data_IF_123790387877
#
_entry.id   IF_123790387877
#
_cell.length_a   1.000
_cell.length_b   1.000
_cell.length_c   1.000
_cell.angle_alpha   90.00
_cell.angle_beta   90.00
_cell.angle_gamma   90.00
#
_symmetry.space_group_name_H-M   'P 1'
#
loop_
_entity.id
_entity.type
_entity.pdbx_description
1 polymer ?
#
# COMPACT_ATOMS: atom_id res chain seq x y z
N UNK A 1 20.05 -16.65 11.13
CA UNK A 1 19.63 -15.94 9.93
C UNK A 1 20.71 -15.89 9.02
N UNK A 2 20.41 -16.47 7.90
CA UNK A 2 21.47 -16.20 7.05
C UNK A 2 20.74 -14.53 6.23
N UNK A 3 21.79 -14.07 5.46
CA UNK A 3 21.24 -12.79 5.22
C UNK A 3 20.71 -13.03 3.63
N UNK A 4 19.66 -12.04 3.90
CA UNK A 4 18.64 -12.33 3.10
C UNK A 4 19.08 -11.91 1.76
N UNK A 5 19.32 -12.70 0.51
CA UNK A 5 19.43 -12.66 -1.15
C UNK A 5 18.91 -11.08 -1.05
N UNK A 6 20.01 -10.66 -2.28
CA UNK A 6 19.76 -9.22 -2.63
C UNK A 6 18.68 -8.96 -3.90
N UNK A 7 18.45 -10.09 -4.65
CA UNK A 7 17.35 -10.28 -5.60
C UNK A 7 15.77 -10.79 -4.47
N UNK A 8 15.82 -11.38 -3.13
CA UNK A 8 14.75 -11.19 -2.41
C UNK A 8 14.55 -10.03 -2.14
N UNK A 9 15.27 -8.97 -1.56
CA UNK A 9 15.30 -7.82 -1.38
C UNK A 9 15.26 -6.71 -2.30
N UNK A 10 15.43 -6.98 -3.30
CA UNK A 10 15.08 -5.65 -4.52
C UNK A 10 13.42 -6.76 -4.71
N UNK A 11 13.28 -7.75 -4.81
CA UNK A 11 11.52 -8.34 -4.95
C UNK A 11 10.46 -7.46 -3.81
N UNK A 12 11.09 -7.87 -2.72
CA UNK A 12 10.03 -7.34 -1.52
C UNK A 12 9.61 -5.51 -1.35
N UNK A 13 11.14 -4.92 -1.94
CA UNK A 13 11.40 -3.41 -1.99
C UNK A 13 9.60 -2.92 -3.04
N UNK A 14 9.77 -3.81 -4.39
CA UNK A 14 9.08 -3.34 -5.52
C UNK A 14 7.46 -3.82 -5.23
N UNK A 15 7.37 -4.92 -4.40
CA UNK A 15 6.12 -5.34 -3.98
C UNK A 15 5.92 -4.45 -2.84
N UNK A 16 6.25 -3.55 -1.73
CA UNK A 16 5.93 -3.14 -1.16
C UNK A 16 5.59 -1.67 -1.99
N UNK A 17 6.49 -0.93 -2.59
CA UNK A 17 6.51 0.44 -3.52
C UNK A 17 4.57 0.33 -4.22
N UNK A 18 4.18 -1.08 -4.25
CA UNK A 18 2.77 -1.02 -4.82
C UNK A 18 2.12 -1.36 -4.10
N UNK A 19 2.18 -2.11 -2.75
CA UNK A 19 1.31 -1.99 -1.68
C UNK A 19 1.05 -0.41 -1.09
N UNK A 20 2.48 0.49 -0.99
CA UNK A 20 2.09 1.49 -0.22
C UNK A 20 0.84 2.52 -1.55
N UNK A 21 1.26 2.20 -2.76
CA UNK A 21 -0.21 2.90 -3.39
C UNK A 21 -1.25 2.81 -2.70
N UNK A 22 -1.74 1.40 -2.66
CA UNK A 22 -2.82 0.95 -2.33
C UNK A 22 -3.16 1.53 -1.03
N UNK A 23 -2.14 1.04 -0.03
CA UNK A 23 -2.56 2.39 1.45
C UNK A 23 -2.60 3.72 1.37
N UNK A 24 -2.14 4.66 0.78
CA UNK A 24 -2.14 5.59 0.79
C UNK A 24 -3.24 6.40 -0.01
N UNK A 25 -3.41 5.64 -1.10
CA UNK A 25 -5.07 6.05 -1.37
C UNK A 25 -6.09 4.87 -0.45
N UNK A 26 -5.93 4.13 0.49
CA UNK A 26 -7.05 4.14 1.22
C UNK A 26 -6.70 5.20 2.44
N UNK A 27 -5.79 5.48 3.06
CA UNK A 27 -5.10 6.55 4.08
C UNK A 27 -6.32 8.10 3.74
N UNK A 28 -6.29 8.25 2.22
CA UNK A 28 -6.76 9.63 1.94
C UNK A 28 -8.78 8.96 2.26
N UNK A 29 -8.86 7.88 1.75
CA UNK A 29 -10.54 7.69 1.85
C UNK A 29 -10.44 8.14 3.01
N UNK A 30 -9.89 7.65 4.58
CA UNK A 30 -10.36 8.10 5.67
C UNK A 30 -10.05 9.54 6.16
N UNK A 31 -9.07 10.11 5.24
CA UNK A 31 -8.79 11.29 5.84
C UNK A 31 -10.29 12.33 5.11
N UNK A 32 -10.75 12.10 4.37
CA UNK A 32 -11.70 12.66 3.60
C UNK A 32 -13.07 12.66 4.48
N UNK A 33 -12.87 11.60 5.27
CA UNK A 33 -14.46 11.05 5.92
C UNK A 33 -13.99 11.61 7.79
N UNK A 34 -12.79 11.72 7.80
CA UNK A 34 -12.52 12.13 9.36
C UNK A 34 -10.89 12.26 9.54
N UNK A 35 -10.79 13.63 8.87
CA UNK A 35 -9.37 14.22 8.85
C UNK A 35 -8.70 14.31 10.45
N UNK A 36 -9.36 14.38 11.34
CA UNK A 36 -8.45 14.72 12.94
C UNK A 36 -7.61 12.77 12.43
N UNK A 37 -7.93 11.53 11.89
CA UNK A 37 -7.10 10.69 12.16
C UNK A 37 -5.99 10.30 11.27
N UNK A 38 -6.11 11.45 10.43
CA UNK A 38 -4.75 11.81 9.77
C UNK A 38 -3.51 11.86 10.41
N UNK A 39 -2.55 12.15 11.17
CA UNK A 39 -1.49 11.72 11.44
C UNK A 39 -1.43 10.29 12.15
N UNK A 40 -2.35 9.75 12.97
CA UNK A 40 -2.80 8.45 13.26
C UNK A 40 -2.28 7.48 12.10
N UNK A 41 -3.08 7.74 11.07
CA UNK A 41 -3.21 6.52 10.02
C UNK A 41 -2.23 6.60 9.17
N UNK A 42 -1.47 7.51 9.33
CA UNK A 42 -0.22 7.73 8.61
C UNK A 42 0.82 7.12 9.40
N UNK A 43 0.95 7.19 10.60
CA UNK A 43 1.94 6.55 11.29
C UNK A 43 1.63 5.16 11.45
N UNK A 44 0.46 4.50 11.63
CA UNK A 44 0.00 3.03 11.70
C UNK A 44 0.52 2.70 10.10
N UNK A 45 0.14 3.47 8.99
CA UNK A 45 0.58 2.77 7.75
C UNK A 45 1.96 2.60 7.23
N UNK A 46 2.62 3.43 8.06
CA UNK A 46 4.37 3.09 8.00
C UNK A 46 5.01 1.98 9.00
N UNK A 47 4.74 2.11 9.78
CA UNK A 47 4.57 0.87 10.94
C UNK A 47 4.43 -0.18 10.49
N UNK A 48 3.57 -0.62 9.67
CA UNK A 48 2.46 -1.68 8.94
C UNK A 48 3.43 -2.15 7.52
N UNK A 49 3.70 -0.91 6.66
CA UNK A 49 4.82 -1.37 5.83
C UNK A 49 5.98 -2.15 5.90
N UNK A 50 6.96 -1.74 7.14
CA UNK A 50 7.95 -2.18 7.90
C UNK A 50 7.48 -3.97 8.17
N UNK A 51 6.29 -4.06 8.96
CA UNK A 51 5.93 -5.76 9.12
C UNK A 51 5.27 -6.26 7.96
N UNK A 52 5.01 -5.72 7.18
CA UNK A 52 4.93 -6.44 5.73
C UNK A 52 6.24 -7.03 5.40
N UNK A 53 7.00 -5.72 5.20
CA UNK A 53 8.46 -6.09 4.71
C UNK A 53 8.78 -7.13 5.16
N UNK A 54 8.95 -7.32 6.73
CA UNK A 54 9.84 -8.29 7.78
C UNK A 54 8.96 -9.67 7.01
N UNK A 55 7.42 -9.87 6.74
CA UNK A 55 6.88 -10.58 6.73
C UNK A 55 7.23 -11.48 5.38
N UNK A 56 7.59 -10.71 4.40
CA UNK A 56 7.44 -11.34 3.03
C UNK A 56 8.89 -11.98 2.97
N UNK A 57 10.33 -10.89 4.06
CA UNK A 57 11.45 -11.85 3.52
C UNK A 57 11.42 -12.32 4.99
N UNK A 58 10.32 -13.19 5.78
CA UNK A 58 10.53 -14.83 6.67
C UNK A 58 10.69 -15.57 5.77
N UNK A 59 10.75 -16.89 5.84
CA UNK A 59 10.84 -18.36 5.68
C UNK A 59 9.69 -18.84 5.66
N UNK A 60 8.84 -19.73 5.45
CA UNK A 60 8.05 -20.53 5.06
C UNK A 60 8.34 -21.84 5.19
N UNK A 61 7.73 -22.96 5.94
CA UNK A 61 8.13 -24.25 5.88
C UNK A 61 6.78 -24.61 4.72
N UNK A 62 6.89 -25.48 3.62
CA UNK A 62 6.09 -26.06 2.95
C UNK A 62 6.76 -28.32 3.13
N UNK A 63 5.81 -28.98 4.21
CA UNK A 63 6.48 -29.92 4.50
C UNK A 63 7.73 -29.90 4.58
N UNK A 64 9.37 -30.60 4.15
CA UNK A 64 10.43 -30.50 4.49
C UNK A 64 11.47 -29.11 3.75
N UNK A 65 10.59 -28.61 3.21
CA UNK A 65 11.02 -27.53 2.38
C UNK A 65 11.16 -26.33 3.15
N UNK A 66 11.84 -25.84 2.57
CA UNK A 66 11.88 -24.08 3.56
C UNK A 66 12.10 -23.11 2.04
N UNK A 67 11.09 -22.39 2.22
CA UNK A 67 11.34 -21.13 0.93
C UNK A 67 10.84 -19.96 1.80
N UNK A 68 11.38 -18.68 0.70
CA UNK A 68 10.94 -17.77 1.50
C UNK A 68 9.83 -17.20 0.73
N UNK A 69 9.35 -16.28 1.72
CA UNK A 69 7.72 -15.85 1.48
C UNK A 69 7.66 -15.71 0.28
N UNK A 70 8.24 -14.44 0.22
CA UNK A 70 8.27 -13.47 -1.51
C UNK A 70 8.81 -15.00 -2.52
N UNK A 71 9.34 -15.58 -2.45
CA UNK A 71 9.69 -16.27 -3.53
C UNK A 71 8.70 -17.49 -3.86
N UNK A 72 7.77 -17.85 -3.10
CA UNK A 72 6.59 -18.76 -3.03
C UNK A 72 5.53 -17.45 -3.87
N UNK A 73 5.35 -16.56 -2.97
CA UNK A 73 4.46 -15.43 -3.80
C UNK A 73 4.84 -14.76 -5.23
N UNK A 74 5.86 -14.67 -5.93
CA UNK A 74 5.52 -14.45 -7.12
C UNK A 74 6.00 -15.93 -8.04
N UNK A 75 6.06 -17.37 -7.91
CA UNK A 75 5.97 -18.40 -8.35
C UNK A 75 4.92 -18.37 -9.03
N UNK A 76 4.97 -19.85 -10.10
CA UNK A 76 3.64 -19.92 -10.49
C UNK A 76 2.87 -21.01 -10.02
N UNK A 77 3.44 -21.10 -8.62
CA UNK A 77 2.82 -22.26 -7.88
C UNK A 77 1.19 -21.93 -7.06
N UNK A 78 0.31 -21.74 -7.76
CA UNK A 78 -1.22 -21.35 -7.11
C UNK A 78 -1.47 -22.16 -5.80
N UNK A 79 -1.45 -23.36 -5.67
CA UNK A 79 -1.41 -23.52 -4.47
C UNK A 79 -0.94 -23.02 -3.13
N UNK A 80 0.49 -22.52 -3.31
CA UNK A 80 1.22 -22.48 -2.50
C UNK A 80 0.59 -21.25 -1.92
N UNK A 81 0.40 -20.16 -2.92
CA UNK A 81 0.44 -18.98 -2.81
C UNK A 81 -1.43 -18.96 -1.95
N UNK A 82 -1.91 -19.48 -2.49
CA UNK A 82 -3.47 -19.78 -1.99
C UNK A 82 -3.24 -20.16 -0.08
N UNK A 83 -2.30 -21.21 -0.10
CA UNK A 83 -1.87 -21.58 1.19
C UNK A 83 -1.40 -20.67 2.13
N UNK A 84 -0.67 -19.60 1.45
CA UNK A 84 0.33 -18.47 2.03
C UNK A 84 -0.97 -17.17 2.37
N UNK A 85 -1.87 -17.09 1.55
CA UNK A 85 -3.28 -16.14 1.80
C UNK A 85 -4.05 -16.78 2.35
N UNK A 86 -4.27 -17.76 3.13
CA UNK A 86 -5.57 -18.51 3.30
C UNK A 86 -5.39 -17.92 4.87
N UNK A 87 -6.34 -17.13 5.79
CA UNK A 87 -6.31 -16.36 6.92
C UNK A 87 -6.35 -17.39 7.96
N UNK A 88 -7.00 -18.42 8.02
CA UNK A 88 -7.13 -19.65 8.69
C UNK A 88 -6.10 -20.43 8.99
N UNK A 89 -4.91 -20.45 8.30
CA UNK A 89 -3.23 -21.17 8.12
C UNK A 89 -2.56 -20.62 9.28
N UNK A 90 -1.53 -21.92 10.26
CA UNK A 90 -0.70 -21.38 10.50
C UNK A 90 0.20 -21.46 9.91
N UNK A 91 0.83 -21.36 8.60
CA UNK A 91 1.73 -21.13 7.25
C UNK A 91 1.06 -19.66 7.22
N UNK A 92 -0.12 -19.01 7.20
CA UNK A 92 -0.52 -17.86 6.77
C UNK A 92 0.54 -16.45 7.04
N UNK A 93 0.69 -15.94 6.22
CA UNK A 93 1.22 -14.45 6.74
C UNK A 93 0.80 -13.44 7.46
N UNK A 94 -0.89 -13.93 7.47
CA UNK A 94 -2.29 -13.76 8.30
C UNK A 94 -1.42 -13.91 10.12
N UNK A 95 -1.19 -15.14 10.08
CA UNK A 95 -0.71 -15.73 11.14
C UNK A 95 0.20 -14.73 11.95
N UNK A 96 1.54 -14.88 10.63
CA UNK A 96 2.99 -14.40 11.16
C UNK A 96 2.80 -13.07 11.15
N UNK A 97 1.86 -12.18 10.97
CA UNK A 97 1.39 -10.95 11.32
C UNK A 97 0.53 -10.46 12.76
N UNK A 98 -0.16 -11.38 12.93
CA UNK A 98 -1.60 -11.21 13.66
C UNK A 98 -1.05 -12.78 14.82
N UNK A 99 -0.61 -12.35 15.98
CA UNK A 99 -0.34 -13.77 16.89
C UNK A 99 -1.60 -14.39 16.97
N UNK A 100 -1.69 -15.41 17.00
CA UNK A 100 -3.01 -16.31 17.34
C UNK A 100 -2.81 -16.38 18.77
N UNK A 101 -3.95 -16.07 19.38
CA UNK A 101 -5.07 -16.63 20.51
C UNK A 101 -4.00 -17.62 21.65
N UNK A 102 -2.82 -16.73 22.29
CA UNK A 102 -2.07 -17.16 23.44
C UNK A 102 -2.66 -15.83 24.32
N UNK A 103 -3.39 -15.53 24.00
CA UNK A 103 -4.57 -14.46 25.32
C UNK A 103 -5.01 -14.86 26.67
N UNK A 104 -4.91 -16.44 26.53
CA UNK A 104 -5.29 -16.41 28.24
C UNK A 104 -4.37 -17.76 28.77
N UNK A 105 -3.07 -16.99 29.43
CA UNK A 105 -2.29 -17.32 30.85
C UNK A 105 -1.18 -17.00 31.20
N UNK A 106 -0.82 -16.08 31.29
CA UNK A 106 -0.08 -15.03 31.74
C UNK A 106 0.00 -14.67 33.44
N UNK A 107 0.91 -15.06 34.61
CA UNK A 107 0.85 -14.47 36.05
C UNK A 107 0.16 -13.17 35.90
N UNK A 108 -0.91 -13.21 37.04
CA UNK A 108 -1.26 -11.68 37.49
C UNK A 108 -0.47 -10.45 37.65
N UNK A 109 -0.77 -9.68 36.58
CA UNK A 109 -0.43 -8.23 36.74
C UNK A 109 0.68 -7.53 35.78
N UNK A 110 1.32 -8.28 34.76
CA UNK A 110 2.00 -7.34 33.59
C UNK A 110 0.98 -7.17 32.29
N UNK A 111 1.34 -6.56 31.95
CA UNK A 111 0.67 -5.47 30.38
C UNK A 111 1.62 -6.30 29.40
N UNK A 112 0.28 -7.02 28.96
CA UNK A 112 0.54 -8.05 27.69
C UNK A 112 -0.07 -7.54 26.27
N UNK A 113 1.12 -7.16 25.73
CA UNK A 113 1.19 -6.43 24.45
C UNK A 113 2.44 -7.86 23.50
N UNK A 114 1.48 -7.94 22.47
CA UNK A 114 2.03 -9.37 21.68
C UNK A 114 2.26 -8.88 19.89
N UNK A 115 0.96 -7.66 19.97
CA UNK A 115 0.88 -7.33 18.41
C UNK A 115 1.11 -5.87 18.70
N UNK A 116 0.52 -4.59 17.46
CA UNK A 116 0.92 -3.71 17.10
C UNK A 116 -0.52 -3.40 18.03
N UNK A 117 -1.69 -4.42 17.35
CA UNK A 117 -2.82 -4.05 17.68
C UNK A 117 -2.83 -3.95 19.41
N UNK A 118 -2.42 -4.74 20.38
CA UNK A 118 -2.44 -5.06 21.63
C UNK A 118 -2.05 -3.59 22.06
N UNK A 119 -0.95 -3.25 21.62
CA UNK A 119 0.06 -2.35 22.10
C UNK A 119 -1.04 -1.29 22.19
N UNK A 120 -1.08 -0.62 20.41
CA UNK A 120 -2.12 0.47 20.62
C UNK A 120 -3.28 0.58 21.28
N UNK A 121 -4.36 -0.13 21.03
CA UNK A 121 -5.20 -0.45 22.09
C UNK A 121 -5.07 -0.13 23.41
N UNK A 122 -4.15 -0.61 23.80
CA UNK A 122 -4.11 -0.20 25.33
C UNK A 122 -3.41 1.35 25.68
N UNK A 123 -3.20 2.31 24.73
CA UNK A 123 -2.94 3.37 24.84
C UNK A 123 -4.48 4.45 24.55
N UNK A 124 -4.88 3.72 23.91
CA UNK A 124 -5.88 4.28 23.10
C UNK A 124 -7.05 3.40 22.04
N UNK A 125 -8.38 1.96 23.20
CA UNK A 125 -9.07 1.47 21.87
C UNK A 125 -9.65 2.19 20.94
N UNK A 126 -9.32 3.63 20.35
CA UNK A 126 -10.02 3.85 19.23
C UNK A 126 -8.54 3.87 17.93
N UNK A 127 -7.13 4.28 18.49
CA UNK A 127 -6.21 3.57 17.88
C UNK A 127 -6.22 1.96 17.61
N UNK A 128 -6.39 1.48 18.49
CA UNK A 128 -6.26 0.01 18.29
C UNK A 128 -7.30 -0.45 17.41
N UNK A 129 -8.36 0.04 17.02
CA UNK A 129 -9.28 -0.34 15.95
C UNK A 129 -8.83 0.12 14.52
N UNK A 130 -8.38 1.25 14.59
CA UNK A 130 -7.52 1.67 13.60
C UNK A 130 -5.99 0.80 13.00
N UNK A 131 -5.42 0.67 13.86
CA UNK A 131 -4.32 -0.72 13.37
C UNK A 131 -5.24 -1.58 13.16
N UNK A 132 -5.99 -2.21 13.31
CA UNK A 132 -6.97 -3.59 13.22
C UNK A 132 -6.84 -3.38 12.02
N UNK A 133 -7.98 -1.97 11.31
CA UNK A 133 -8.15 -1.86 10.05
C UNK A 133 -7.24 -1.50 8.73
N UNK A 134 -5.89 -0.74 9.46
CA UNK A 134 -4.42 -0.67 8.77
C UNK A 134 -3.63 -1.58 8.28
N UNK A 135 -4.42 -3.25 9.22
CA UNK A 135 -3.48 -4.49 9.13
C UNK A 135 -4.30 -5.41 7.82
N UNK A 136 -5.82 -5.21 7.74
CA UNK A 136 -6.61 -5.52 6.70
C UNK A 136 -6.60 -5.16 5.52
N UNK A 137 -6.24 -3.88 5.14
CA UNK A 137 -5.91 -3.20 4.03
C UNK A 137 -4.70 -3.94 3.20
N UNK A 138 -3.81 -3.73 4.21
CA UNK A 138 -2.27 -4.15 3.71
C UNK A 138 -2.45 -5.86 3.23
N UNK A 139 -3.59 -6.34 3.60
CA UNK A 139 -3.66 -8.20 3.42
C UNK A 139 -4.68 -8.00 2.23
N UNK A 140 -5.77 -7.25 2.20
CA UNK A 140 -6.81 -6.68 0.49
C UNK A 140 -6.16 -6.26 -0.71
N UNK A 141 -4.50 -5.76 -0.17
CA UNK A 141 -3.65 -4.94 -1.53
C UNK A 141 -2.57 -5.94 -1.57
N UNK A 142 -2.29 -6.92 -0.82
CA UNK A 142 -1.04 -7.75 -1.17
C UNK A 142 -1.14 -8.53 -2.35
N UNK A 143 -2.01 -9.44 -2.47
CA UNK A 143 -2.51 -9.90 -3.56
C UNK A 143 -1.88 -9.41 -5.22
N UNK A 144 -2.96 -8.17 -4.97
CA UNK A 144 -2.81 -7.09 -6.10
C UNK A 144 -1.35 -6.69 -6.56
N UNK A 145 -0.68 -6.30 -5.30
CA UNK A 145 0.90 -5.55 -5.52
C UNK A 145 1.63 -6.78 -5.76
N UNK A 146 1.54 -8.25 -5.62
CA UNK A 146 2.03 -8.99 -6.49
C UNK A 146 2.14 -9.24 -7.39
N UNK A 147 0.72 -9.42 -8.00
CA UNK A 147 0.37 -9.25 -9.51
C UNK A 147 0.97 -8.21 -10.37
N UNK A 148 1.06 -7.27 -9.91
CA UNK A 148 1.26 -6.31 -10.44
C UNK A 148 3.03 -6.17 -10.61
N UNK A 149 3.62 -6.72 -9.39
CA UNK A 149 5.08 -6.80 -9.31
C UNK A 149 5.29 -8.16 -10.40
N UNK A 150 4.78 -9.13 -10.46
CA UNK A 150 4.63 -10.42 -11.19
C UNK A 150 4.40 -9.99 -13.00
N UNK A 151 3.61 -9.48 -13.14
CA UNK A 151 3.28 -8.50 -14.55
C UNK A 151 4.56 -7.58 -15.57
N UNK A 152 4.80 -6.43 -14.04
CA UNK A 152 6.17 -5.74 -14.41
C UNK A 152 7.70 -6.93 -14.96
N UNK A 153 7.25 -8.05 -13.78
CA UNK A 153 8.81 -8.73 -14.10
C UNK A 153 8.41 -9.46 -15.26
N UNK A 154 6.90 -9.80 -16.06
CA UNK A 154 6.84 -10.43 -17.33
C UNK A 154 6.78 -9.61 -18.62
N UNK A 155 6.80 -8.03 -18.27
CA UNK A 155 7.13 -7.65 -19.02
C UNK A 155 8.26 -7.16 -19.73
N UNK A 156 9.71 -7.04 -18.77
CA UNK A 156 10.68 -6.83 -18.48
C UNK A 156 10.93 -8.08 -19.34
N UNK A 157 10.93 -9.69 -18.86
CA UNK A 157 11.53 -10.64 -19.67
C UNK A 157 10.98 -10.81 -21.17
N UNK A 158 9.56 -10.07 -21.65
CA UNK A 158 9.60 -9.99 -22.55
C UNK A 158 10.11 -9.17 -23.54
N UNK A 159 10.55 -8.17 -22.87
CA UNK A 159 11.10 -7.06 -23.60
C UNK A 159 12.56 -7.69 -24.35
N UNK A 160 13.44 -7.76 -23.12
CA UNK A 160 14.53 -8.57 -22.89
C UNK A 160 14.54 -9.60 -23.80
N UNK A 161 13.70 -10.19 -23.85
CA UNK A 161 13.89 -11.65 -25.24
C UNK A 161 12.98 -10.96 -26.68
N UNK A 162 12.39 -10.04 -27.01
CA UNK A 162 12.23 -9.11 -27.89
C UNK A 162 13.55 -8.53 -28.86
N UNK A 163 14.00 -7.76 -27.66
CA UNK A 163 15.32 -6.68 -28.06
C UNK A 163 16.68 -8.02 -28.38
N UNK A 164 17.03 -9.01 -27.86
CA UNK A 164 18.11 -9.82 -27.68
C UNK A 164 18.33 -10.40 -28.87
N UNK A 165 19.66 -9.76 -29.64
CA UNK A 165 20.42 -10.26 -30.68
C UNK A 165 21.04 -11.83 -30.68
N UNK A 166 20.96 -12.66 -31.63
CA UNK A 166 21.61 -13.86 -31.41
C UNK A 166 20.90 -15.32 -31.03
N UNK A 167 21.40 -15.99 -30.86
CA UNK A 167 20.96 -17.50 -30.31
C UNK A 167 20.48 -17.23 -28.42
N UNK A 168 19.37 -17.46 -28.39
CA UNK A 168 19.55 -17.54 -26.54
C UNK A 168 20.11 -18.56 -25.97
N UNK A 169 20.46 -18.47 -24.41
CA UNK A 169 21.21 -19.16 -23.56
C UNK A 169 20.39 -20.47 -23.64
N UNK A 170 21.26 -21.88 -23.67
CA UNK A 170 20.55 -23.13 -23.44
C UNK A 170 19.76 -23.32 -22.12
N UNK A 171 20.41 -22.23 -20.82
CA UNK A 171 19.91 -22.52 -19.74
C UNK A 171 18.20 -21.64 -19.52
N UNK A 172 18.14 -20.51 -20.64
CA UNK A 172 16.75 -19.56 -20.62
C UNK A 172 15.43 -20.84 -21.49
N UNK A 173 16.01 -21.07 -22.61
CA UNK A 173 15.45 -22.26 -23.63
C UNK A 173 15.13 -23.43 -22.73
N UNK A 174 15.49 -23.77 -21.49
CA UNK A 174 15.06 -25.30 -21.16
C UNK A 174 14.36 -24.76 -20.15
N UNK A 175 14.30 -23.39 -19.65
CA UNK A 175 13.27 -23.08 -18.24
C UNK A 175 12.22 -22.78 -18.65
N UNK A 176 12.00 -22.38 -20.23
CA UNK A 176 10.90 -21.86 -21.13
C UNK A 176 10.22 -23.51 -21.45
N UNK A 177 11.22 -24.46 -21.84
CA UNK A 177 10.53 -26.10 -22.39
C UNK A 177 10.19 -26.32 -20.64
N UNK A 178 10.21 -26.42 -19.72
CA UNK A 178 9.86 -26.73 -18.58
C UNK A 178 8.71 -26.09 -18.43
N UNK A 179 8.66 -24.08 -18.51
CA UNK A 179 7.32 -23.48 -18.08
C UNK A 179 6.30 -24.31 -19.16
N UNK A 180 6.78 -24.34 -20.45
CA UNK A 180 5.23 -24.57 -21.39
C UNK A 180 5.20 -26.44 -21.15
N UNK A 181 5.82 -27.08 -20.69
CA UNK A 181 5.55 -28.48 -20.38
C UNK A 181 6.39 -29.08 -21.59
N UNK A 182 6.33 -28.96 -22.14
CA UNK A 182 7.22 -29.42 -23.76
C UNK A 182 8.20 -30.43 -23.55
N UNK A 183 8.30 -31.53 -24.56
CA UNK A 183 9.62 -32.62 -24.64
C UNK A 183 10.48 -32.32 -24.67
N UNK A 184 11.69 -32.59 -24.10
CA UNK A 184 13.14 -32.23 -24.17
C UNK A 184 13.48 -32.23 -25.70
N UNK A 185 12.98 -33.03 -27.11
CA UNK A 185 13.45 -33.11 -28.13
C UNK A 185 12.57 -32.01 -29.06
N UNK A 186 11.76 -30.73 -27.77
CA UNK A 186 10.84 -30.07 -28.69
C UNK A 186 11.64 -28.56 -28.90
N UNK A 187 11.80 -28.17 -30.53
CA UNK A 187 11.87 -26.82 -30.67
C UNK A 187 11.61 -25.83 -29.87
N UNK A 188 11.66 -25.02 -29.18
CA UNK A 188 11.42 -23.63 -28.13
C UNK A 188 11.48 -22.53 -29.32
N UNK A 189 10.60 -21.86 -29.75
CA UNK A 189 10.96 -20.44 -31.01
C UNK A 189 11.07 -19.33 -29.86
N UNK A 190 11.88 -18.34 -30.05
CA UNK A 190 11.38 -16.96 -29.78
C UNK A 190 9.79 -16.60 -29.33
N UNK A 191 9.27 -17.02 -30.38
CA UNK A 191 7.74 -16.44 -30.65
C UNK A 191 7.09 -17.58 -29.56
N UNK A 192 7.32 -18.84 -29.13
CA UNK A 192 6.58 -19.47 -27.76
C UNK A 192 7.19 -18.56 -26.70
N UNK A 193 8.37 -18.34 -26.32
CA UNK A 193 8.99 -17.70 -25.22
C UNK A 193 8.38 -16.31 -25.30
N UNK A 194 7.93 -15.37 -26.19
CA UNK A 194 7.55 -14.01 -26.24
C UNK A 194 5.32 -14.72 -25.83
N UNK A 195 4.90 -15.78 -26.40
CA UNK A 195 3.85 -15.91 -26.31
C UNK A 195 3.26 -16.70 -24.79
N UNK A 196 4.62 -17.30 -24.01
CA UNK A 196 4.61 -17.90 -22.71
C UNK A 196 4.48 -16.15 -21.92
N UNK A 197 5.52 -15.37 -21.81
CA UNK A 197 5.29 -14.15 -20.71
C UNK A 197 4.00 -13.48 -21.10
N UNK A 198 3.51 -13.31 -22.21
CA UNK A 198 2.88 -12.89 -22.89
C UNK A 198 0.90 -13.64 -22.06
N UNK A 199 1.06 -14.80 -22.06
CA UNK A 199 0.18 -15.90 -21.32
C UNK A 199 0.36 -15.48 -19.92
N UNK A 200 1.67 -15.60 -19.04
CA UNK A 200 2.12 -15.17 -17.64
C UNK A 200 0.69 -13.60 -17.08
N UNK A 201 1.47 -12.69 -18.11
CA UNK A 201 0.44 -11.09 -18.25
C UNK A 201 -0.80 -11.56 -18.10
N UNK A 202 -1.14 -12.19 -18.82
CA UNK A 202 -2.99 -12.51 -19.16
C UNK A 202 -3.58 -12.98 -18.03
N UNK A 203 -2.68 -14.10 -17.40
CA UNK A 203 -3.07 -14.94 -16.44
C UNK A 203 -3.25 -14.01 -14.88
N UNK A 204 -2.78 -13.20 -14.90
CA UNK A 204 -1.81 -11.94 -14.14
C UNK A 204 -3.57 -11.26 -13.92
N UNK A 205 -4.08 -10.51 -15.03
CA UNK A 205 -4.98 -9.80 -15.18
C UNK A 205 -6.56 -10.33 -15.11
N UNK A 206 -6.49 -11.94 -15.52
CA UNK A 206 -7.74 -12.63 -15.08
C UNK A 206 -7.73 -13.00 -14.05
N UNK A 207 -6.59 -13.39 -13.38
CA UNK A 207 -6.92 -13.46 -11.09
C UNK A 207 -7.14 -12.17 -11.10
N UNK A 208 -6.94 -11.06 -11.07
CA UNK A 208 -7.34 -9.37 -10.70
C UNK A 208 -8.32 -9.20 -11.22
N UNK A 209 -8.85 -9.59 -12.24
CA UNK A 209 -10.27 -9.26 -12.33
C UNK A 209 -11.23 -10.09 -11.87
N UNK A 210 -11.28 -11.20 -11.84
CA UNK A 210 -11.68 -12.29 -10.54
C UNK A 210 -12.08 -11.79 -9.31
N UNK A 211 -11.37 -11.40 -8.67
CA UNK A 211 -10.88 -10.37 -7.51
C UNK A 211 -11.63 -9.35 -7.04
N UNK A 212 -11.74 -8.43 -8.80
CA UNK A 212 -12.17 -7.51 -8.39
C UNK A 212 -14.01 -7.88 -8.77
N UNK A 213 -14.21 -8.80 -9.37
CA UNK A 213 -15.74 -8.72 -9.49
C UNK A 213 -16.53 -9.39 -8.06
N UNK A 214 -15.45 -10.51 -7.20
CA UNK A 214 -15.61 -10.83 -6.29
C UNK A 214 -15.80 -9.82 -4.60
N UNK A 215 -15.34 -8.84 -4.70
CA UNK A 215 -14.86 -7.81 -3.63
C UNK A 215 -15.93 -7.04 -3.24
N UNK A 216 -16.33 -7.03 -2.09
CA UNK A 216 -17.01 -6.78 -0.93
C UNK A 216 -17.66 -5.18 -1.47
N UNK A 217 -18.22 -4.36 -1.00
CA UNK A 217 -18.15 -2.94 -1.32
C UNK A 217 -17.43 -2.39 -0.53
N UNK A 218 -17.60 -2.28 0.91
CA UNK A 218 -16.55 -1.83 1.99
C UNK A 218 -14.85 -2.31 1.70
N UNK A 219 -14.21 -2.93 0.79
CA UNK A 219 -12.88 -3.57 0.52
C UNK A 219 -12.84 -2.13 -0.57
N UNK A 220 -13.79 -2.28 -1.89
CA UNK A 220 -13.33 -1.40 -2.64
C UNK A 220 -12.68 -0.25 -2.72
N UNK A 221 -11.86 0.65 -3.13
CA UNK A 221 -10.88 1.17 -3.17
C UNK A 221 -10.92 2.17 -4.17
N UNK A 222 -11.91 3.77 -3.40
CA UNK A 222 -12.30 4.78 -4.40
C UNK A 222 -11.29 5.68 -4.97
N UNK A 223 -10.61 5.49 -6.23
CA UNK A 223 -10.08 6.48 -6.59
C UNK A 223 -10.98 7.65 -7.14
N UNK A 224 -10.18 9.03 -6.90
CA UNK A 224 -10.88 10.30 -7.36
C UNK A 224 -9.99 10.71 -8.40
N UNK A 225 -10.07 11.32 -9.70
CA UNK A 225 -9.04 11.25 -10.93
C UNK A 225 -7.75 12.70 -9.95
N UNK A 226 -7.29 12.47 -10.30
CA UNK A 226 -6.15 13.48 -9.53
C UNK A 226 -6.44 14.42 -10.60
N UNK A 227 -6.53 15.79 -10.32
CA UNK A 227 -5.44 16.89 -10.76
C UNK A 227 -4.29 16.43 -10.85
N UNK A 228 -3.57 16.32 -12.11
CA UNK A 228 -1.65 15.73 -12.57
C UNK A 228 -0.83 15.89 -11.24
N UNK A 229 -0.59 14.48 -10.91
CA UNK A 229 0.28 14.14 -9.78
C UNK A 229 0.63 15.38 -8.89
N UNK A 230 1.31 15.88 -9.02
CA UNK A 230 1.55 17.36 -8.55
C UNK A 230 1.03 17.73 -7.39
N UNK A 231 -0.70 18.07 -8.01
CA UNK A 231 -1.61 18.50 -7.63
C UNK A 231 -2.63 18.06 -6.62
N UNK A 232 -2.97 16.15 -6.20
CA UNK A 232 -3.12 15.64 -5.33
C UNK A 232 -2.72 15.45 -4.56
N UNK A 233 -0.93 14.91 -4.40
CA UNK A 233 -0.06 15.47 -3.22
C UNK A 233 0.13 16.94 -2.16
N UNK A 234 -0.23 17.76 -2.94
CA UNK A 234 -0.17 19.34 -2.28
C UNK A 234 -1.69 19.28 -1.96
N UNK A 235 -3.10 19.09 -2.70
CA UNK A 235 -4.21 19.27 -1.93
C UNK A 235 -4.10 17.80 -0.20
N UNK A 236 -3.82 17.15 -0.65
CA UNK A 236 -3.44 16.55 0.72
C UNK A 236 -2.87 16.94 2.00
N UNK A 237 -1.80 17.78 1.33
CA UNK A 237 -0.73 18.42 2.12
C UNK A 237 -1.67 19.73 2.71
N UNK A 238 -2.42 20.64 1.72
CA UNK A 238 -3.65 21.50 2.55
C UNK A 238 -4.44 20.95 3.32
N UNK A 239 -4.97 19.90 3.19
CA UNK A 239 -6.06 18.89 4.38
C UNK A 239 -5.57 18.85 5.34
N UNK A 240 -4.49 17.92 5.80
CA UNK A 240 -3.61 17.32 6.85
C UNK A 240 -3.77 18.88 7.36
N UNK A 241 -2.56 20.30 6.98
CA UNK A 241 -2.81 21.04 7.56
C UNK A 241 -3.47 22.00 8.48
N UNK A 242 -4.93 21.66 7.26
CA UNK A 242 -6.63 22.33 7.91
C UNK A 242 -6.38 21.76 9.00
N UNK A 243 -6.94 20.35 8.62
CA UNK A 243 -7.32 19.48 9.69
C UNK A 243 -6.17 19.71 11.40
N UNK A 244 -4.81 19.73 11.31
CA UNK A 244 -4.03 20.49 12.16
C UNK A 244 -4.55 21.57 12.74
N UNK A 245 -4.57 22.96 12.27
CA UNK A 245 -5.16 23.68 11.89
C UNK A 245 -6.73 23.71 13.51
N UNK A 246 -7.37 23.02 12.71
CA UNK A 246 -8.74 22.96 13.25
C UNK A 246 -8.73 21.91 14.81
N UNK A 247 -7.70 21.20 14.91
CA UNK A 247 -7.43 20.20 16.18
C UNK A 247 -7.17 21.39 17.11
N UNK A 248 -6.24 22.25 16.41
CA UNK A 248 -5.65 23.27 17.33
C UNK A 248 -6.53 24.36 17.84
N UNK A 249 -7.29 24.47 16.83
CA UNK A 249 -8.61 25.60 17.42
C UNK A 249 -9.84 24.72 18.81
N UNK A 250 -9.70 23.65 18.55
CA UNK A 250 -10.69 22.43 19.64
C UNK A 250 -9.94 22.90 20.82
N UNK A 251 -8.60 22.46 20.95
CA UNK A 251 -7.94 22.32 22.14
C UNK A 251 -7.25 23.63 22.77
N UNK A 252 -7.29 24.95 22.13
CA UNK A 252 -7.30 26.08 22.78
C UNK A 252 -8.87 26.23 23.34
N UNK A 253 -9.75 25.97 22.47
CA UNK A 253 -11.10 26.52 22.69
C UNK A 253 -11.36 25.47 24.24
N UNK A 254 -10.76 24.17 24.55
CA UNK A 254 -11.03 23.46 25.42
C UNK A 254 -10.41 24.14 26.79
N UNK A 255 -8.60 25.10 26.66
CA UNK A 255 -8.14 25.46 27.85
C UNK A 255 -8.72 26.77 28.60
N UNK A 256 -8.48 26.40 30.03
CA UNK A 256 -8.95 27.36 30.52
C UNK A 256 -7.40 28.65 30.44
N UNK A 257 -6.00 28.00 30.80
CA UNK A 257 -5.34 28.76 30.91
C UNK A 257 -4.82 28.37 29.42
N UNK A 258 -3.70 29.18 28.80
CA UNK A 258 -2.59 28.75 27.79
C UNK A 258 -1.42 28.03 28.05
N UNK A 259 -1.19 26.87 27.86
CA UNK A 259 0.10 26.18 28.30
C UNK A 259 1.46 27.04 27.80
N UNK A 260 2.63 27.49 28.45
CA UNK A 260 4.14 27.97 28.35
C UNK A 260 4.36 27.58 27.27
N UNK A 261 4.09 26.52 26.22
CA UNK A 261 4.82 26.06 25.12
C UNK A 261 3.71 26.87 24.07
N UNK A 262 2.30 27.19 24.14
CA UNK A 262 1.92 27.32 23.05
C UNK A 262 2.20 28.70 23.09
N UNK A 263 1.68 29.37 24.20
CA UNK A 263 2.63 31.16 24.55
C UNK A 263 4.15 31.20 23.77
N UNK A 264 5.01 30.63 23.82
CA UNK A 264 6.32 30.55 23.45
C UNK A 264 5.81 30.57 21.29
N UNK A 265 5.26 29.64 20.77
CA UNK A 265 4.91 29.13 19.46
C UNK A 265 3.59 30.33 19.38
N UNK A 266 2.81 31.01 19.69
CA UNK A 266 2.20 31.63 19.39
C UNK A 266 2.95 33.60 19.01
N UNK A 267 3.58 33.60 20.27
CA UNK A 267 4.55 34.87 20.63
C UNK A 267 5.08 35.09 19.33
N UNK A 268 5.80 33.98 18.90
CA UNK A 268 6.64 34.09 18.05
C UNK A 268 6.08 34.21 16.16
N UNK A 269 4.74 33.96 16.26
CA UNK A 269 4.12 33.80 15.17
C UNK A 269 3.09 34.54 14.86
N UNK A 270 2.93 35.45 16.04
CA UNK A 270 2.19 36.44 15.87
C UNK A 270 2.98 37.76 16.06
N UNK A 271 4.24 37.77 16.14
CA UNK A 271 5.14 38.56 16.83
C UNK A 271 4.90 39.58 17.57
N UNK A 272 4.39 38.79 18.69
CA UNK A 272 3.86 39.95 20.08
C UNK A 272 4.99 38.99 21.12
N UNK A 273 4.66 39.73 21.88
CA UNK A 273 5.47 39.28 23.63
C UNK A 273 4.71 38.47 24.48
N UNK A 274 4.78 37.14 24.54
CA UNK A 274 4.73 35.99 25.19
C UNK A 274 3.74 36.92 26.36
N UNK A 275 3.34 37.88 26.97
CA UNK A 275 2.91 38.68 27.66
C UNK A 275 1.62 39.08 26.96
N UNK A 276 1.79 39.45 25.73
CA UNK A 276 0.35 39.77 25.21
C UNK A 276 -0.66 38.65 24.47
N UNK A 277 0.41 37.30 24.28
CA UNK A 277 -0.73 35.77 23.87
C UNK A 277 -1.74 35.53 24.43
N UNK A 278 -3.10 36.11 24.06
CA UNK A 278 -4.80 35.97 24.75
C UNK A 278 -4.58 34.17 23.74
N UNK A 279 -5.60 33.57 24.21
CA UNK A 279 -6.48 32.74 24.02
C UNK A 279 -6.58 33.11 22.59
N UNK A 280 -7.94 34.10 22.91
CA UNK A 280 -8.63 34.99 21.66
C UNK A 280 -7.51 35.03 20.29
N UNK A 281 -6.47 35.55 20.59
CA UNK A 281 -5.50 35.68 19.40
C UNK A 281 -5.15 34.51 19.21
N UNK A 282 -4.60 33.47 19.70
CA UNK A 282 -4.01 32.61 19.23
C UNK A 282 -5.22 31.57 18.32
N UNK A 283 -6.25 31.69 18.89
CA UNK A 283 -7.83 31.51 18.33
C UNK A 283 -8.07 31.89 16.91
N UNK A 284 -7.86 33.10 17.07
CA UNK A 284 -8.16 34.19 15.73
C UNK A 284 -6.79 33.40 14.71
N UNK A 285 -5.19 33.59 15.32
CA UNK A 285 -4.47 33.31 13.81
C UNK A 285 -4.74 31.55 13.42
N UNK A 286 -5.47 30.44 14.35
CA UNK A 286 -5.80 29.51 14.12
C UNK A 286 -6.71 29.38 12.79
N UNK A 287 -7.56 30.45 13.10
CA UNK A 287 -8.71 30.94 12.17
C UNK A 287 -8.38 31.19 10.84
N UNK A 288 -7.66 32.06 11.03
CA UNK A 288 -6.64 32.78 9.84
C UNK A 288 -6.35 31.91 8.72
N UNK A 289 -4.98 30.86 9.52
CA UNK A 289 -4.28 29.81 8.71
C UNK A 289 -5.29 28.85 7.96
N UNK A 290 -6.29 28.45 8.70
CA UNK A 290 -7.37 27.59 8.29
C UNK A 290 -8.53 28.52 6.62
N UNK A 291 -8.84 29.79 6.98
CA UNK A 291 -9.17 30.55 6.42
C UNK A 291 -8.02 30.65 4.78
N UNK A 292 -6.90 31.25 5.08
CA UNK A 292 -6.28 30.55 4.08
C UNK A 292 -5.45 29.53 2.83
N UNK A 293 -5.93 28.32 3.97
CA UNK A 293 -5.40 27.44 3.48
C UNK A 293 -6.83 26.78 2.98
N UNK A 294 -7.51 27.06 3.08
CA UNK A 294 -9.02 26.69 2.64
C UNK A 294 -9.11 27.69 1.12
N UNK A 295 -8.52 29.26 1.55
CA UNK A 295 -9.07 29.34 0.02
C UNK A 295 -7.48 29.27 -1.21
N UNK A 296 -7.00 28.86 -0.57
CA UNK A 296 -5.52 28.05 -1.60
C UNK A 296 -6.20 26.49 -2.03
N UNK A 297 -6.74 25.56 -1.41
CA UNK A 297 -7.20 24.60 -1.89
C UNK A 297 -8.47 24.34 -2.77
N UNK A 298 -9.15 25.72 -2.53
CA UNK A 298 -10.66 26.19 -3.40
C UNK A 298 -9.95 26.43 -4.94
N UNK A 299 -8.74 27.48 -4.51
CA UNK A 299 -8.35 28.11 -5.85
C UNK A 299 -7.54 26.96 -6.88
N UNK A 300 -7.20 26.12 -6.06
CA UNK A 300 -6.37 24.58 -6.67
C UNK A 300 -7.45 24.02 -7.54
N UNK A 301 -8.33 23.26 -6.49
CA UNK A 301 -9.40 22.74 -6.71
C UNK A 301 -10.25 23.13 -8.21
N UNK A 302 -10.51 24.84 -8.54
CA UNK A 302 -10.93 25.82 -9.39
C UNK A 302 -10.32 25.66 -10.83
N UNK A 303 -8.80 25.96 -10.22
CA UNK A 303 -8.21 25.61 -11.42
C UNK A 303 -8.01 24.11 -11.83
N UNK A 304 -8.00 23.45 -11.05
CA UNK A 304 -7.36 22.05 -11.88
C UNK A 304 -8.90 21.78 -12.98
N UNK A 305 -9.95 22.81 -12.73
CA UNK A 305 -11.22 22.36 -14.04
C UNK A 305 -11.62 21.05 -13.48
N UNK A 306 -11.53 20.42 -12.51
CA UNK A 306 -12.05 18.79 -12.01
C UNK A 306 -13.03 19.33 -10.95
N UNK A 307 -13.80 19.71 -11.01
CA UNK A 307 -14.99 18.58 -10.18
C UNK A 307 -15.02 17.33 -10.04
N UNK A 308 -14.57 17.01 -8.98
CA UNK A 308 -13.95 15.38 -8.28
C UNK A 308 -15.19 14.79 -8.82
N UNK A 309 -16.26 14.66 -10.26
CA UNK A 309 -17.53 14.08 -10.15
C UNK A 309 -18.01 12.94 -10.04
N UNK A 310 -16.81 11.87 -10.38
CA UNK A 310 -17.09 10.91 -10.36
C UNK A 310 -15.93 9.58 -9.35
N UNK A 311 -16.45 9.33 -8.52
CA UNK A 311 -15.84 8.09 -7.99
C UNK A 311 -15.62 7.23 -8.94
N UNK A 312 -14.48 6.49 -8.60
CA UNK A 312 -14.53 5.25 -9.59
C UNK A 312 -13.82 4.16 -8.68
N UNK A 313 -13.68 2.67 -8.94
CA UNK A 313 -13.27 1.62 -8.48
C UNK A 313 -11.39 1.69 -8.92
N UNK A 314 -10.78 2.34 -8.18
CA UNK A 314 -9.06 2.38 -8.44
C UNK A 314 -8.71 1.04 -8.68
N UNK A 315 -8.98 0.28 -8.06
CA UNK A 315 -8.46 -1.51 -8.80
C UNK A 315 -8.69 -2.00 -10.42
N UNK A 316 -10.15 -1.36 -10.40
CA UNK A 316 -10.86 -1.60 -11.90
C UNK A 316 -9.84 -0.90 -12.87
N UNK A 317 -9.95 0.93 -12.61
CA UNK A 317 -9.12 1.49 -13.80
C UNK A 317 -7.64 1.08 -13.94
N UNK A 318 -6.67 0.21 -13.18
CA UNK A 318 -5.56 -0.10 -12.52
C UNK A 318 -5.63 -1.40 -13.85
N UNK A 319 -6.36 -2.23 -13.44
CA UNK A 319 -6.72 -3.36 -14.55
C UNK A 319 -6.90 -2.99 -15.92
N UNK A 320 -7.81 -2.05 -16.26
CA UNK A 320 -7.57 -1.53 -17.68
C UNK A 320 -6.78 -1.02 -17.98
N UNK A 321 -5.80 -0.15 -17.37
CA UNK A 321 -4.55 0.41 -17.93
C UNK A 321 -3.07 -1.00 -18.03
N UNK A 322 -3.42 -1.93 -17.35
CA UNK A 322 -2.30 -3.19 -17.69
C UNK A 322 -3.20 -4.59 -18.47
N UNK A 323 -4.34 -4.23 -19.20
CA UNK A 323 -5.17 -4.63 -19.94
C UNK A 323 -4.64 -3.98 -21.29
N UNK A 324 -4.50 -2.83 -21.11
CA UNK A 324 -4.05 -1.73 -22.53
C UNK A 324 -2.32 -2.24 -22.68
N UNK A 325 -1.60 -1.76 -21.78
CA UNK A 325 -0.11 -2.48 -21.51
C UNK A 325 0.21 -3.75 -22.25
N UNK A 326 -0.72 -4.67 -22.07
CA UNK A 326 -0.48 -6.11 -22.51
C UNK A 326 -1.26 -5.92 -24.15
N UNK A 327 -1.85 -5.13 -24.09
CA UNK A 327 -2.52 -4.87 -26.04
C UNK A 327 -1.44 -4.68 -26.58
N UNK A 328 -0.60 -3.40 -26.09
CA UNK A 328 0.16 -2.80 -26.32
C UNK A 328 1.29 -3.72 -26.89
N UNK A 329 1.91 -4.24 -25.69
CA UNK A 329 2.90 -5.35 -25.89
C UNK A 329 2.77 -6.91 -27.08
N UNK A 330 1.43 -7.40 -27.03
CA UNK A 330 0.89 -8.04 -28.56
C UNK A 330 1.28 -7.14 -30.04
N UNK A 331 1.18 -6.59 -30.00
CA UNK A 331 1.03 -6.01 -31.25
C UNK A 331 2.40 -5.27 -31.68
N UNK A 332 3.50 -4.71 -30.31
CA UNK A 332 4.68 -5.09 -30.67
C UNK A 332 5.60 -6.15 -30.76
N UNK A 333 4.76 -7.38 -30.60
CA UNK A 333 5.24 -8.47 -31.09
C UNK A 333 5.09 -8.81 -32.50
N UNK A 334 4.31 -8.54 -33.15
CA UNK A 334 3.85 -9.41 -34.56
C UNK A 334 4.28 -7.54 -35.32
N UNK A 335 4.82 -7.04 -35.30
CA UNK A 335 6.07 -6.01 -35.69
C UNK A 335 7.10 -5.71 -36.15
#
# INVERSE_FOLDING_TARGET
>A
MAAPNPKQIARVDAICKNIEIFMRMRAREVFRIKPELGPAVAGLVWRKMFAVRHALLSSVTFGAEIYCTVDVLVSDDEAKKKILMDERRETSLFFQTVSSDDADQGPDGRIHIFDLHSCFARLDPQIGNLCELVIYWAWWDLPDAVDMYVFDQAVQRFEALRTATGAMPENVVQAYRVALGRPAEAKITREDMLACEADKCQRVLDRWAQRCESVQPYRILLGYEPGTDDSANAEDGLLIEIASHLTGIAHLQEQEELDPRAVDYYAERLNVPASAVTRENAVAYEKTQVQRLKGDLYSRISAAGKLHDQAYDYKVRMLDQLRKRLEDLRHSAAA
#
